data_IF_624530469034
#
_entry.id   IF_624530469034
#
_cell.length_a   1.000
_cell.length_b   1.000
_cell.length_c   1.000
_cell.angle_alpha   90.00
_cell.angle_beta   90.00
_cell.angle_gamma   90.00
#
_symmetry.space_group_name_H-M   'P 1'
#
loop_
_entity.id
_entity.type
_entity.pdbx_description
1 polymer ?
#
# COMPACT_ATOMS: atom_id res chain seq x y z
N UNK A 1 26.43 -0.51 0.38
CA UNK A 1 25.37 -0.40 0.09
C UNK A 1 24.69 0.97 -0.37
N UNK A 2 25.27 1.44 -1.24
CA UNK A 2 25.06 3.13 -0.99
C UNK A 2 23.82 3.69 -1.55
N UNK A 3 23.50 4.81 -0.89
CA UNK A 3 22.35 5.28 -0.47
C UNK A 3 22.37 6.60 -2.12
N UNK A 4 21.90 5.74 -3.14
CA UNK A 4 21.42 6.82 -4.06
C UNK A 4 20.30 7.04 -4.23
N UNK A 5 20.20 8.53 -5.10
CA UNK A 5 19.85 10.05 -4.57
C UNK A 5 18.47 10.05 -3.84
N UNK A 6 18.09 11.46 -3.35
CA UNK A 6 16.69 11.77 -3.27
C UNK A 6 15.76 12.08 -4.53
N UNK A 7 15.06 10.68 -4.77
CA UNK A 7 14.51 10.63 -5.57
C UNK A 7 13.11 9.97 -4.81
N UNK A 8 11.66 10.93 -5.06
CA UNK A 8 10.69 10.81 -3.86
C UNK A 8 10.17 9.41 -3.73
N UNK A 9 10.31 9.47 -2.04
CA UNK A 9 9.12 8.15 -1.91
C UNK A 9 7.88 8.23 -2.53
N UNK A 10 7.99 6.80 -2.69
CA UNK A 10 6.56 6.35 -3.68
C UNK A 10 5.91 5.22 -2.69
N UNK A 11 4.60 5.60 -2.74
CA UNK A 11 4.01 4.71 -1.66
C UNK A 11 2.89 4.29 -2.55
N UNK A 12 2.42 2.97 -2.09
CA UNK A 12 0.90 2.47 -2.80
C UNK A 12 -0.10 2.59 -2.00
N UNK A 13 -1.21 3.25 -2.12
CA UNK A 13 -2.66 2.91 -1.20
C UNK A 13 -3.63 2.03 -1.60
N UNK A 14 -3.83 0.79 -1.31
CA UNK A 14 -4.82 -0.01 -1.24
C UNK A 14 -5.60 0.15 -1.06
N UNK A 15 -7.02 0.99 -1.51
CA UNK A 15 -8.53 1.05 -1.22
C UNK A 15 -9.42 -0.08 -1.12
N UNK A 16 -10.41 -0.19 -0.63
CA UNK A 16 -11.55 -0.63 -0.47
C UNK A 16 -11.02 -3.07 -0.52
N UNK A 17 -10.28 -2.98 0.68
CA UNK A 17 -9.71 -4.51 0.51
C UNK A 17 -10.81 -4.99 1.13
N UNK A 18 -11.27 -5.86 0.83
CA UNK A 18 -12.16 -7.47 1.66
C UNK A 18 -11.93 -8.48 2.20
N UNK A 19 -11.29 -8.28 3.29
CA UNK A 19 -10.79 -9.41 4.00
C UNK A 19 -11.81 -10.49 3.69
N UNK A 20 -10.52 -11.80 3.21
CA UNK A 20 -10.93 -13.05 3.18
C UNK A 20 -10.97 -13.25 1.72
N UNK A 21 -11.49 -12.07 0.63
CA UNK A 21 -11.82 -12.46 -0.75
C UNK A 21 -10.49 -11.76 -1.60
N UNK A 22 -10.31 -10.76 -1.35
CA UNK A 22 -9.63 -9.87 -1.88
C UNK A 22 -7.30 -10.78 -1.56
N UNK A 23 -7.79 -11.81 -0.79
CA UNK A 23 -6.32 -12.03 -0.44
C UNK A 23 -5.15 -12.50 -1.60
N UNK A 24 -5.78 -12.74 -2.72
CA UNK A 24 -4.58 -13.11 -3.94
C UNK A 24 -4.27 -11.75 -4.66
N UNK A 25 -5.43 -11.04 -5.12
CA UNK A 25 -5.42 -9.85 -5.65
C UNK A 25 -3.86 -8.60 -5.05
N UNK A 26 -4.44 -8.54 -3.71
CA UNK A 26 -3.48 -8.02 -2.57
C UNK A 26 -1.82 -8.36 -1.99
N UNK A 27 -1.81 -9.55 -2.80
CA UNK A 27 -0.62 -10.14 -2.28
C UNK A 27 -0.04 -9.73 -3.60
N UNK A 28 -0.77 -10.24 -4.66
CA UNK A 28 0.15 -9.20 -6.55
C UNK A 28 0.33 -7.83 -6.70
N UNK A 29 -0.37 -6.93 -6.03
CA UNK A 29 -0.60 -5.65 -5.67
C UNK A 29 0.89 -5.62 -5.16
N UNK A 30 1.40 -5.81 -4.01
CA UNK A 30 2.44 -6.31 -3.44
C UNK A 30 3.52 -6.09 -3.79
N UNK A 31 3.47 -7.44 -4.32
CA UNK A 31 4.65 -8.20 -5.28
C UNK A 31 5.29 -7.12 -6.56
N UNK A 32 3.97 -6.65 -7.51
CA UNK A 32 4.16 -5.37 -8.41
C UNK A 32 4.59 -4.17 -8.20
N UNK A 33 3.92 -3.90 -6.78
CA UNK A 33 5.03 -2.73 -5.97
C UNK A 33 6.36 -2.50 -5.86
N UNK A 34 6.60 -3.80 -5.19
CA UNK A 34 8.03 -4.23 -5.12
C UNK A 34 8.90 -4.34 -6.57
N UNK A 35 8.06 -4.87 -7.47
CA UNK A 35 8.96 -4.60 -8.91
C UNK A 35 9.00 -3.42 -9.77
N UNK A 36 8.13 -2.73 -9.09
CA UNK A 36 8.27 -1.03 -9.66
C UNK A 36 8.84 -0.25 -8.72
N UNK A 37 9.61 -0.50 -8.33
CA UNK A 37 10.48 0.18 -7.11
C UNK A 37 9.41 0.90 -6.00
N UNK A 38 8.26 0.68 -5.05
CA UNK A 38 8.00 1.44 -4.98
C UNK A 38 8.09 0.47 -3.07
N UNK A 39 8.39 2.44 -1.66
CA UNK A 39 9.14 1.73 -0.86
C UNK A 39 7.96 1.44 0.24
N UNK A 40 6.62 1.10 -0.23
CA UNK A 40 5.95 0.42 0.57
C UNK A 40 4.09 0.16 -0.23
N UNK A 41 3.71 -0.81 0.67
CA UNK A 41 2.25 -0.40 0.42
C UNK A 41 1.44 -0.14 1.55
N UNK A 42 0.61 0.04 1.39
CA UNK A 42 -0.48 1.09 2.17
C UNK A 42 -2.03 0.12 2.02
N UNK A 43 -2.46 -1.02 3.38
CA UNK A 43 -3.66 -1.39 2.42
C UNK A 43 -4.82 -1.15 3.65
N UNK A 44 -5.55 0.10 3.26
CA UNK A 44 -6.61 0.49 3.58
C UNK A 44 -7.86 -0.56 3.66
N UNK A 45 -7.60 -1.11 5.08
CA UNK A 45 -9.49 -2.40 5.33
C UNK A 45 -9.75 -1.96 6.37
N UNK A 46 -8.97 -0.85 7.02
CA UNK A 46 -10.05 0.04 8.36
C UNK A 46 -10.95 1.18 8.01
N UNK A 47 -12.06 1.58 8.40
CA UNK A 47 -12.47 2.72 8.56
C UNK A 47 -11.96 3.07 9.65
N UNK A 48 -11.53 4.39 9.30
CA UNK A 48 -11.10 5.07 10.38
C UNK A 48 -12.71 5.89 11.04
N UNK A 49 -13.46 5.57 12.29
CA UNK A 49 -14.78 6.27 12.62
C UNK A 49 -14.55 7.42 13.46
N UNK A 50 -12.82 7.81 13.42
CA UNK A 50 -12.81 8.30 14.63
C UNK A 50 -12.68 10.16 13.36
N UNK A 51 -12.11 10.05 12.39
CA UNK A 51 -12.05 11.11 11.39
C UNK A 51 -13.00 11.36 10.49
N UNK A 52 -14.31 10.08 10.78
CA UNK A 52 -15.62 10.44 10.14
C UNK A 52 -16.38 11.93 11.38
N UNK A 53 -16.03 11.62 11.93
CA UNK A 53 -17.35 12.17 13.29
C UNK A 53 -16.36 13.88 13.55
N UNK A 54 -15.23 13.83 12.69
CA UNK A 54 -14.79 15.59 13.05
C UNK A 54 -14.51 16.60 11.92
#
# INVERSE_FOLDING_TARGET
MSPSPTLGRTFILRIGHRVYRDSRVTTHVCLTARALGADGVIIADREDKVVEST
#
